data_IF_260343411493
#
_entry.id   IF_260343411493
#
_cell.length_a   1.000
_cell.length_b   1.000
_cell.length_c   1.000
_cell.angle_alpha   90.00
_cell.angle_beta   90.00
_cell.angle_gamma   90.00
#
_symmetry.space_group_name_H-M   'P 1'
#
loop_
_entity.id
_entity.type
_entity.pdbx_description
1 polymer ?
#
# COMPACT_ATOMS: atom_id res chain seq x y z
N UNK A 1 -10.68 21.01 5.37
CA UNK A 1 -11.63 20.02 5.37
C UNK A 1 -10.33 18.83 4.84
N UNK A 2 -9.41 18.12 5.77
CA UNK A 2 -8.90 17.18 5.56
C UNK A 2 -9.13 15.76 4.70
N UNK A 3 -8.72 15.83 3.56
CA UNK A 3 -9.19 14.10 2.52
C UNK A 3 -7.43 13.29 2.40
N UNK A 4 -8.13 12.51 2.96
CA UNK A 4 -7.23 11.27 3.59
C UNK A 4 -7.57 9.96 2.31
N UNK A 5 -6.70 9.46 1.71
CA UNK A 5 -6.78 8.06 1.32
C UNK A 5 -6.41 6.81 1.61
N UNK A 6 -7.24 5.81 2.39
CA UNK A 6 -5.93 4.84 2.62
C UNK A 6 -6.22 3.41 1.93
N UNK A 7 -5.07 3.11 1.66
CA UNK A 7 -4.71 1.81 0.55
C UNK A 7 -5.18 0.59 1.74
N UNK A 8 -5.97 0.00 1.90
CA UNK A 8 -5.75 -1.14 2.63
C UNK A 8 -5.35 -2.38 1.80
N UNK A 9 -4.41 -2.93 2.60
CA UNK A 9 -3.45 -4.05 1.97
C UNK A 9 -3.10 -4.93 2.39
N UNK A 10 -3.04 -6.34 2.35
CA UNK A 10 -2.46 -7.88 2.77
C UNK A 10 -2.02 -8.54 1.69
N UNK A 11 -0.61 -9.28 2.55
CA UNK A 11 -0.28 -10.62 1.78
C UNK A 11 -0.44 -11.22 1.46
N UNK A 12 -1.85 -11.78 2.17
CA UNK A 12 -2.38 -13.10 2.20
C UNK A 12 -4.00 -12.88 1.26
N UNK A 13 -3.60 -13.02 0.13
CA UNK A 13 -4.46 -12.99 -1.14
C UNK A 13 -4.92 -14.19 -1.22
N UNK A 14 -6.03 -14.97 -1.40
CA UNK A 14 -6.96 -16.14 -1.86
C UNK A 14 -6.43 -16.66 -2.61
N UNK A 15 -7.15 -15.78 -4.04
CA UNK A 15 -6.52 -16.04 -5.81
C UNK A 15 -5.58 -16.07 -6.17
N UNK A 16 -4.82 -14.41 -5.44
CA UNK A 16 -3.73 -14.47 -5.96
C UNK A 16 -2.90 -14.30 -5.00
N UNK A 17 -2.01 -14.81 -3.96
CA UNK A 17 -1.23 -14.73 -3.20
C UNK A 17 0.08 -13.32 -3.71
N UNK A 18 -0.01 -12.81 -2.31
CA UNK A 18 1.14 -11.79 -2.99
C UNK A 18 0.80 -10.56 -3.97
N UNK A 19 -0.60 -10.70 -4.57
CA UNK A 19 -1.06 -9.68 -5.30
C UNK A 19 -0.41 -8.34 -5.63
N UNK A 20 -0.26 -7.64 -4.37
CA UNK A 20 0.06 -6.18 -4.04
C UNK A 20 1.78 -5.91 -4.30
N UNK A 21 2.41 -7.01 -3.93
CA UNK A 21 3.95 -6.39 -3.88
C UNK A 21 4.16 -7.49 -5.20
N UNK A 22 3.24 -8.23 -6.10
CA UNK A 22 3.76 -8.70 -7.48
C UNK A 22 4.06 -7.62 -8.36
N UNK A 23 5.09 -7.76 -9.23
CA UNK A 23 5.76 -7.25 -10.17
C UNK A 23 4.46 -7.02 -11.68
N UNK A 24 4.30 -5.84 -12.21
CA UNK A 24 3.71 -5.31 -12.96
C UNK A 24 4.26 -4.27 -13.83
N UNK A 25 4.95 -4.51 -15.36
CA UNK A 25 5.89 -3.90 -15.84
C UNK A 25 6.87 -3.68 -15.11
N UNK A 26 7.33 -4.45 -14.10
CA UNK A 26 8.89 -4.57 -13.82
C UNK A 26 8.88 -3.93 -12.48
N UNK A 27 7.50 -3.38 -11.86
CA UNK A 27 7.21 -2.63 -10.35
C UNK A 27 6.27 -2.92 -9.93
N UNK A 28 6.14 -3.30 -8.87
CA UNK A 28 5.04 -3.30 -7.52
C UNK A 28 3.70 -2.96 -8.18
N UNK A 29 2.95 -4.20 -7.99
CA UNK A 29 1.36 -3.39 -8.55
C UNK A 29 0.52 -2.45 -7.38
N UNK A 30 1.20 -2.54 -6.06
CA UNK A 30 1.27 -1.13 -5.25
C UNK A 30 1.56 0.03 -5.46
N UNK A 31 2.91 0.14 -6.01
CA UNK A 31 3.24 1.21 -6.43
C UNK A 31 2.71 2.16 -7.77
N UNK A 32 1.92 0.76 -8.34
CA UNK A 32 1.42 1.43 -9.30
C UNK A 32 -0.03 3.10 -8.81
N UNK A 33 -0.28 1.96 -8.05
CA UNK A 33 -1.25 2.50 -7.00
C UNK A 33 -1.24 3.72 -6.54
N UNK A 34 -0.20 3.70 -6.03
CA UNK A 34 0.30 4.94 -5.03
C UNK A 34 0.54 5.83 -6.03
N UNK A 35 1.54 5.75 -6.97
CA UNK A 35 2.06 6.70 -7.88
C UNK A 35 0.46 7.75 -8.45
N UNK A 36 -0.05 6.73 -8.68
CA UNK A 36 -1.59 7.11 -9.14
C UNK A 36 -2.13 8.12 -8.41
N UNK A 37 -2.53 7.87 -7.17
CA UNK A 37 -3.15 8.46 -5.72
C UNK A 37 -2.10 10.13 -5.45
N UNK A 38 -0.87 9.73 -5.93
CA UNK A 38 -0.05 11.20 -5.34
C UNK A 38 -0.11 12.11 -6.65
N UNK A 39 -1.04 11.64 -7.67
CA UNK A 39 -1.72 12.65 -8.62
C UNK A 39 -2.47 13.89 -8.37
N UNK A 40 -3.34 13.11 -7.43
CA UNK A 40 -4.74 13.40 -7.08
C UNK A 40 -4.48 15.55 -6.40
N UNK A 41 -5.37 15.91 -6.99
CA UNK A 41 -5.12 17.72 -6.13
C UNK A 41 -5.69 18.00 -4.95
N UNK A 42 -6.53 16.70 -5.08
CA UNK A 42 -7.57 17.10 -3.74
C UNK A 42 -7.23 16.28 -2.37
N UNK A 43 -6.10 15.07 -2.64
CA UNK A 43 -6.07 13.87 -1.37
C UNK A 43 -4.83 15.17 -0.61
N UNK A 44 -4.98 15.36 0.95
CA UNK A 44 -3.90 16.01 1.66
C UNK A 44 -3.20 14.80 2.07
N UNK A 45 -3.83 13.63 2.54
CA UNK A 45 -2.45 12.33 2.95
C UNK A 45 -3.24 11.02 2.24
N UNK A 46 -1.98 10.17 2.28
CA UNK A 46 -2.18 8.86 1.93
C UNK A 46 -1.41 8.17 3.10
N UNK A 47 -2.44 7.03 3.34
CA UNK A 47 -2.07 5.86 4.52
C UNK A 47 -1.91 4.62 3.95
N UNK A 48 -1.37 3.75 4.12
CA UNK A 48 -1.42 2.38 4.09
C UNK A 48 -1.53 1.69 5.15
N UNK A 49 -2.66 1.00 5.15
CA UNK A 49 -3.59 0.67 5.99
C UNK A 49 -3.10 -1.63 5.46
N UNK A 50 -2.42 -1.77 6.65
CA UNK A 50 -2.23 -3.28 6.67
C UNK A 50 -2.21 -3.96 8.12
N UNK A 51 -2.44 -5.47 8.19
CA UNK A 51 -2.54 -6.18 9.52
C UNK A 51 -1.54 -6.06 10.07
N UNK A 52 -1.67 -6.19 11.41
CA UNK A 52 -0.59 -6.37 12.59
C UNK A 52 0.10 -7.89 12.55
N UNK A 53 -0.26 -8.68 11.30
CA UNK A 53 0.38 -10.29 10.89
C UNK A 53 1.98 -10.06 10.04
N UNK A 54 2.93 -10.83 10.93
CA UNK A 54 4.72 -10.77 10.24
C UNK A 54 4.10 -11.24 8.82
N UNK A 55 3.16 -11.54 8.28
CA UNK A 55 3.28 -11.67 6.65
C UNK A 55 2.80 -10.66 5.86
N UNK A 56 2.57 -9.30 6.24
CA UNK A 56 2.45 -7.83 6.13
C UNK A 56 4.09 -7.34 6.39
N UNK A 57 4.57 -7.59 6.66
CA UNK A 57 6.24 -7.21 6.78
C UNK A 57 7.18 -6.52 5.52
N UNK A 58 6.33 -7.66 4.51
CA UNK A 58 7.15 -6.60 3.36
C UNK A 58 5.92 -5.29 2.99
N UNK A 59 4.97 -5.59 3.28
CA UNK A 59 4.71 -4.16 2.72
C UNK A 59 4.75 -3.06 3.84
N UNK A 60 4.80 -3.17 4.79
CA UNK A 60 5.76 -1.82 5.88
C UNK A 60 7.00 -1.47 5.00
N UNK A 61 7.83 -2.72 4.92
CA UNK A 61 8.88 -2.42 4.36
C UNK A 61 9.01 -1.60 3.21
N UNK A 62 8.08 -1.92 1.90
CA UNK A 62 7.39 -1.32 1.11
C UNK A 62 7.25 0.55 1.09
N UNK A 63 6.15 0.41 2.15
CA UNK A 63 6.03 1.79 2.60
C UNK A 63 7.09 2.40 3.12
N UNK A 64 8.28 2.68 3.71
CA UNK A 64 8.98 3.11 4.42
C UNK A 64 10.06 3.69 3.27
N UNK A 65 10.40 2.56 2.24
CA UNK A 65 10.93 2.39 0.74
C UNK A 65 10.24 3.96 0.23
N UNK A 66 9.44 4.03 0.19
CA UNK A 66 8.65 4.69 -0.79
C UNK A 66 7.73 5.85 -0.10
N UNK A 67 8.15 6.08 1.27
CA UNK A 67 7.98 7.00 1.94
C UNK A 67 6.48 7.42 1.87
N UNK A 68 5.77 6.43 2.26
CA UNK A 68 4.15 6.12 2.81
C UNK A 68 4.00 6.33 3.87
N UNK A 69 3.27 6.64 4.78
CA UNK A 69 2.67 6.66 6.02
C UNK A 69 2.01 5.56 5.94
N UNK A 70 1.90 4.08 6.82
CA UNK A 70 1.92 2.78 7.02
C UNK A 70 1.01 3.11 8.47
N UNK A 71 -0.14 2.06 8.54
CA UNK A 71 -0.63 1.94 10.42
C UNK A 71 -1.19 0.34 9.95
N UNK A 72 -0.46 -0.40 11.78
CA UNK A 72 -0.62 -1.89 11.08
C UNK A 72 -1.87 -2.30 12.49
N UNK A 73 -2.54 -3.02 12.01
CA UNK A 73 -3.97 -3.12 12.52
C UNK A 73 -4.44 -4.40 12.73
N UNK A 74 -5.57 -4.63 13.28
CA UNK A 74 -6.62 -5.93 13.28
C UNK A 74 -8.04 -5.40 12.85
#
# INVERSE_FOLDING_TARGET
MIVTAVIQARMTSTRLPGKVLMPVLGEPLLLHQVRRLRRAKTLDRLVLAITDQPADDPLESFARRQGLAVFRGS
#
